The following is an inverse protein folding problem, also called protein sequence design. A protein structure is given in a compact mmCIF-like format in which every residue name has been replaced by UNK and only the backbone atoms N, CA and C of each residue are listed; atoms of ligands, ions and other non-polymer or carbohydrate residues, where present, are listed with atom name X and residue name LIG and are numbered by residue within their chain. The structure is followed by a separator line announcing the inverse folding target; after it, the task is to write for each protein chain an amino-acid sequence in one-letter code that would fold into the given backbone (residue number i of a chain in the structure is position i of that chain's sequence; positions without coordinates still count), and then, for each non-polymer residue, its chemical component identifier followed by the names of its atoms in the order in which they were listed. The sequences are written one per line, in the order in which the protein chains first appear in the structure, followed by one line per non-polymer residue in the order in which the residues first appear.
data_IF_011199607923
#
_entry.id   IF_011199607923
#
_cell.length_a   1.000
_cell.length_b   1.000
_cell.length_c   1.000
_cell.angle_alpha   90.00
_cell.angle_beta   90.00
_cell.angle_gamma   90.00
#
_symmetry.space_group_name_H-M   'P 1'
#
loop_
_entity.id
_entity.type
_entity.pdbx_description
1 polymer ?
#
# COMPACT_ATOMS: atom_id res chain seq x y z
N UNK A 1 -14.55 14.81 8.62
CA UNK A 1 -13.15 14.27 9.01
C UNK A 1 -12.31 14.36 9.87
N UNK A 2 -12.26 13.79 11.12
CA UNK A 2 -11.07 13.71 11.37
C UNK A 2 -9.43 13.67 11.05
N UNK A 3 -8.83 14.16 11.26
CA UNK A 3 -7.72 13.97 11.10
C UNK A 3 -6.83 13.27 12.00
N UNK A 4 -6.50 11.55 11.85
CA UNK A 4 -5.77 10.76 12.48
C UNK A 4 -4.44 10.63 12.32
N UNK A 5 -3.60 11.04 13.52
CA UNK A 5 -2.23 10.93 14.29
C UNK A 5 -2.10 9.64 14.17
N UNK A 6 -1.39 8.44 13.74
CA UNK A 6 -1.14 7.34 13.73
C UNK A 6 0.80 7.26 14.28
N UNK A 7 0.58 6.33 15.74
CA UNK A 7 1.85 6.17 15.83
C UNK A 7 2.11 5.01 14.99
N UNK A 8 3.46 5.10 14.63
CA UNK A 8 4.09 4.02 13.95
C UNK A 8 4.28 2.86 14.54
N UNK A 9 4.48 3.16 15.82
CA UNK A 9 4.95 1.97 16.93
C UNK A 9 3.73 0.81 16.98
N UNK A 10 2.30 1.61 16.99
CA UNK A 10 1.48 0.71 17.29
C UNK A 10 0.58 0.61 15.77
N UNK A 11 0.93 0.82 14.60
CA UNK A 11 0.77 0.20 13.05
C UNK A 11 0.84 -0.71 12.82
N UNK A 12 0.17 -1.58 12.35
CA UNK A 12 1.13 -3.19 11.82
C UNK A 12 0.66 -3.35 10.34
N UNK A 13 1.50 -3.70 9.41
CA UNK A 13 1.51 -4.14 8.20
C UNK A 13 1.54 -5.83 8.06
N UNK A 14 0.57 -6.51 7.56
CA UNK A 14 0.90 -7.75 7.24
C UNK A 14 1.05 -8.27 5.88
N UNK A 15 1.51 -9.08 5.06
CA UNK A 15 1.19 -9.42 3.90
C UNK A 15 1.29 -10.81 3.65
N UNK A 16 0.16 -11.53 3.89
CA UNK A 16 -0.14 -12.75 3.57
C UNK A 16 0.06 -13.80 4.95
N UNK A 17 -0.32 -13.07 6.06
CA UNK A 17 -0.30 -13.26 7.56
C UNK A 17 1.03 -12.99 8.01
N UNK A 18 2.44 -12.23 7.09
CA UNK A 18 3.49 -12.12 7.83
C UNK A 18 3.68 -10.90 8.30
N UNK A 19 3.97 -10.47 9.51
CA UNK A 19 3.59 -8.95 9.59
C UNK A 19 5.06 -8.37 9.58
N UNK A 20 5.42 -7.35 8.75
CA UNK A 20 6.38 -7.10 8.01
C UNK A 20 7.24 -5.81 8.96
N UNK A 21 8.23 -5.86 9.68
CA UNK A 21 8.67 -5.16 10.30
C UNK A 21 10.16 -4.43 9.56
N UNK A 22 10.16 -3.40 10.64
CA UNK A 22 11.67 -2.55 10.68
C UNK A 22 11.25 -0.98 9.32
N UNK A 23 10.15 -0.98 9.72
CA UNK A 23 9.62 0.11 7.97
C UNK A 23 10.58 1.55 8.78
N UNK A 24 10.79 2.26 7.15
CA UNK A 24 11.78 3.35 7.45
C UNK A 24 10.91 4.40 7.80
N UNK A 25 11.64 5.55 7.45
CA UNK A 25 10.35 6.70 7.54
C UNK A 25 9.56 6.92 7.19
N UNK A 26 8.94 6.38 6.34
CA UNK A 26 7.28 6.49 5.98
C UNK A 26 6.89 5.19 6.15
N UNK A 27 5.81 4.58 6.81
CA UNK A 27 5.26 3.96 6.97
C UNK A 27 4.80 2.89 5.60
N UNK A 28 4.04 4.05 5.08
CA UNK A 28 3.34 3.30 3.62
C UNK A 28 2.29 4.45 3.14
N UNK A 29 2.25 4.62 1.59
CA UNK A 29 1.36 4.81 1.05
C UNK A 29 0.54 4.52 0.18
N UNK A 30 -0.95 4.86 0.58
CA UNK A 30 -1.95 3.78 -0.71
C UNK A 30 -2.53 4.81 -0.97
N UNK A 31 -2.43 4.78 -2.58
CA UNK A 31 -3.21 5.24 -3.89
C UNK A 31 -4.06 4.38 -4.68
N UNK A 32 -5.28 4.94 -4.86
CA UNK A 32 -6.31 4.28 -6.30
C UNK A 32 -5.21 4.90 -7.59
N UNK A 33 -5.31 3.95 -8.57
CA UNK A 33 -4.81 4.66 -9.70
C UNK A 33 -5.30 5.42 -10.25
N UNK A 34 -7.14 5.32 -10.37
CA UNK A 34 -8.30 6.19 -10.94
C UNK A 34 -8.80 7.62 -9.97
N UNK A 35 -9.04 8.49 -10.29
CA UNK A 35 -10.09 8.98 -9.30
C UNK A 35 -11.62 8.53 -9.37
N UNK A 36 -12.16 8.34 -8.45
CA UNK A 36 -13.28 8.16 -8.55
C UNK A 36 -14.04 8.53 -9.14
N UNK A 37 -14.00 10.04 -9.20
CA UNK A 37 -15.24 10.91 -10.10
C UNK A 37 -14.08 11.78 -10.82
N UNK A 38 -15.12 12.14 -12.42
CA UNK A 38 -14.96 12.92 -12.73
C UNK A 38 -15.66 14.22 -13.13
N UNK A 39 -15.75 15.16 -13.32
CA UNK A 39 -16.57 15.78 -13.84
C UNK A 39 -16.16 16.46 -15.47
N UNK A 40 -17.35 16.19 -16.28
CA UNK A 40 -17.13 16.70 -17.80
C UNK A 40 -18.19 17.56 -18.04
N UNK A 41 -17.76 18.82 -18.58
CA UNK A 41 -18.89 19.79 -18.83
C UNK A 41 -18.85 20.02 -20.40
N UNK A 42 -20.55 20.02 -20.97
CA UNK A 42 -20.55 19.54 -21.78
C UNK A 42 -20.53 21.04 -22.70
N UNK A 43 -20.66 21.20 -23.97
CA UNK A 43 -20.74 22.69 -24.85
C UNK A 43 -21.72 23.58 -23.93
N UNK A 44 -22.70 23.10 -23.81
CA UNK A 44 -23.92 24.02 -23.79
C UNK A 44 -23.72 24.68 -22.09
N UNK A 45 -22.99 24.26 -21.54
CA UNK A 45 -22.27 24.82 -20.01
C UNK A 45 -23.07 23.76 -19.06
N UNK A 46 -23.53 22.80 -19.14
CA UNK A 46 -24.32 21.45 -18.68
C UNK A 46 -22.79 20.87 -18.18
N UNK A 47 -22.62 20.27 -17.00
CA UNK A 47 -22.17 19.52 -15.54
C UNK A 47 -22.47 18.05 -15.92
N UNK A 48 -21.49 17.12 -15.84
CA UNK A 48 -22.27 15.74 -15.32
C UNK A 48 -20.77 15.02 -14.78
N UNK A 49 -20.99 13.82 -13.84
CA UNK A 49 -20.18 13.47 -13.29
C UNK A 49 -20.25 12.04 -13.60
N UNK A 50 -18.68 11.71 -13.91
CA UNK A 50 -18.92 10.28 -14.06
C UNK A 50 -18.11 9.15 -13.06
N UNK A 51 -18.64 8.04 -12.72
CA UNK A 51 -18.23 7.43 -11.56
C UNK A 51 -17.42 6.61 -12.30
N UNK A 52 -16.47 6.84 -11.37
CA UNK A 52 -15.24 5.61 -12.04
C UNK A 52 -15.48 4.15 -11.34
N UNK A 53 -15.58 2.98 -11.80
CA UNK A 53 -15.80 1.80 -10.87
C UNK A 53 -14.91 1.12 -10.60
N UNK A 54 -13.53 1.59 -11.61
CA UNK A 54 -12.11 1.06 -11.09
C UNK A 54 -11.79 1.40 -9.40
N UNK A 55 -11.53 -0.16 -8.64
CA UNK A 55 -10.98 0.40 -7.26
C UNK A 55 -9.69 -0.29 -7.45
N UNK A 56 -9.13 -0.74 -8.28
CA UNK A 56 -7.33 -0.68 -8.17
C UNK A 56 -6.30 0.14 -7.56
N UNK A 57 -5.62 -0.01 -7.17
CA UNK A 57 -4.35 0.79 -6.52
C UNK A 57 -3.20 0.02 -6.07
N UNK A 58 -2.25 0.89 -5.74
CA UNK A 58 -1.30 0.83 -5.13
C UNK A 58 -0.81 1.20 -3.87
N UNK A 59 -0.07 -0.11 -3.56
CA UNK A 59 0.40 0.27 -1.68
C UNK A 59 1.67 0.36 -1.94
N UNK A 60 2.38 1.58 -1.35
CA UNK A 60 4.24 1.63 -0.93
C UNK A 60 4.56 1.81 0.20
N UNK A 61 5.07 0.67 0.24
CA UNK A 61 5.82 0.71 1.96
C UNK A 61 7.31 0.75 1.48
N UNK A 62 7.71 1.25 2.44
CA UNK A 62 9.68 1.27 3.33
C UNK A 62 10.12 0.82 3.71
N UNK A 63 10.91 -0.05 3.67
CA UNK A 63 11.58 -0.66 4.62
C UNK A 63 13.11 -0.62 5.09
N UNK A 64 13.38 -0.27 6.04
CA UNK A 64 15.16 -0.57 6.26
C UNK A 64 15.59 -1.69 5.55
N UNK A 65 17.05 -1.29 5.05
CA UNK A 65 17.51 -2.62 4.15
C UNK A 65 18.04 -3.52 5.03
N UNK A 66 18.20 -3.42 6.57
CA UNK A 66 18.22 -4.74 7.34
C UNK A 66 16.74 -5.33 7.67
N UNK A 67 15.46 -4.95 7.26
CA UNK A 67 14.56 -5.60 7.29
C UNK A 67 14.73 -7.53 7.05
N UNK A 68 14.98 -8.50 7.64
CA UNK A 68 14.27 -9.83 7.31
C UNK A 68 13.15 -10.30 6.61
N UNK A 69 12.31 -9.50 6.01
CA UNK A 69 11.09 -9.41 5.36
C UNK A 69 11.24 -8.19 4.04
N UNK A 70 12.90 -8.28 3.63
CA UNK A 70 12.33 -7.74 2.46
C UNK A 70 13.47 -9.37 1.30
N UNK A 71 13.60 -10.16 1.59
CA UNK A 71 13.98 -11.06 1.25
C UNK A 71 12.81 -11.80 1.25
N UNK A 72 11.64 -12.10 1.94
CA UNK A 72 10.59 -12.27 1.82
C UNK A 72 9.52 -12.13 0.43
N UNK A 73 9.58 -10.95 0.49
CA UNK A 73 9.13 -9.97 -0.12
C UNK A 73 9.44 -10.15 -1.98
N UNK A 74 11.07 -10.51 -1.81
CA UNK A 74 11.76 -10.50 -2.99
C UNK A 74 11.15 -12.01 -3.61
N UNK A 75 11.31 -12.87 -2.69
CA UNK A 75 10.88 -14.10 -3.28
C UNK A 75 9.50 -14.31 -3.35
N UNK A 76 8.41 -13.27 -2.67
CA UNK A 76 6.98 -13.17 -3.25
C UNK A 76 6.80 -12.88 -4.65
N UNK A 77 7.86 -11.85 -5.10
CA UNK A 77 7.62 -11.12 -6.45
C UNK A 77 8.19 -11.77 -7.31
N UNK A 78 9.27 -12.50 -7.03
CA UNK A 78 9.82 -13.45 -8.48
C UNK A 78 8.46 -14.63 -8.39
N UNK A 79 8.13 -15.25 -7.06
CA UNK A 79 7.40 -16.41 -8.06
C UNK A 79 5.81 -16.09 -8.01
N UNK A 80 5.46 -15.03 -8.26
CA UNK A 80 4.48 -14.27 -8.55
C UNK A 80 3.02 -14.70 -7.28
N UNK A 81 3.43 -14.84 -5.96
CA UNK A 81 3.06 -15.23 -5.22
C UNK A 81 1.31 -13.39 -5.13
N UNK A 82 0.28 -14.22 -4.37
CA UNK A 82 -0.64 -14.00 -4.48
C UNK A 82 -1.14 -13.74 -2.95
N UNK A 83 -1.48 -12.73 -2.16
CA UNK A 83 -1.41 -12.75 -0.89
C UNK A 83 -2.91 -11.50 -0.41
N UNK A 84 -3.01 -11.88 0.85
CA UNK A 84 -3.57 -10.81 1.82
C UNK A 84 -2.93 -9.34 2.20
N UNK A 85 -3.49 -8.28 1.95
CA UNK A 85 -2.34 -6.90 2.71
C UNK A 85 -3.95 -6.84 3.59
N UNK A 86 -3.22 -6.66 4.91
CA UNK A 86 -4.33 -5.90 6.26
C UNK A 86 -3.23 -4.95 7.09
N UNK A 87 -3.79 -3.83 7.33
CA UNK A 87 -3.28 -2.80 8.59
C UNK A 87 -3.79 -2.76 9.10
N UNK A 88 -3.56 -2.44 10.77
CA UNK A 88 -4.07 -2.80 11.90
C UNK A 88 -3.64 -1.31 12.34
N UNK A 89 -4.06 -1.05 13.72
CA UNK A 89 -3.89 -0.03 14.34
C UNK A 89 -4.39 -0.10 15.72
N UNK A 90 -3.40 -0.28 16.63
CA UNK A 90 -3.63 -0.95 18.08
C UNK A 90 -4.09 -0.19 18.74
N UNK A 91 -4.06 0.86 18.35
CA UNK A 91 -4.59 2.13 18.85
C UNK A 91 -6.44 1.98 19.31
N UNK A 92 -6.77 1.69 17.84
CA UNK A 92 -8.22 1.63 18.24
C UNK A 92 -8.71 0.76 17.90
N UNK A 93 -8.52 -0.54 18.03
CA UNK A 93 -8.69 -1.46 18.39
C UNK A 93 -9.16 -2.10 16.49
N UNK A 94 -8.76 -1.80 15.30
CA UNK A 94 -9.72 -1.88 14.43
C UNK A 94 -8.59 -1.96 12.94
N UNK A 95 -9.22 -2.37 12.02
CA UNK A 95 -8.50 -2.89 10.95
C UNK A 95 -8.84 -1.51 9.83
N UNK A 96 -7.76 -0.73 9.48
CA UNK A 96 -7.92 0.69 8.73
C UNK A 96 -7.81 -0.01 7.43
N UNK A 97 -7.55 -1.26 7.04
CA UNK A 97 -7.15 -1.28 4.97
C UNK A 97 -7.17 -2.98 5.20
N UNK A 98 -7.42 -3.82 4.37
CA UNK A 98 -7.52 -4.89 4.58
C UNK A 98 -7.93 -4.99 2.50
N UNK A 99 -7.20 -5.95 2.00
CA UNK A 99 -7.20 -6.15 0.24
C UNK A 99 -7.14 -7.50 0.57
N UNK A 100 -7.25 -8.06 -0.61
CA UNK A 100 -7.17 -9.77 -0.96
C UNK A 100 -6.54 -9.38 -2.41
N UNK A 101 -5.35 -10.36 -3.07
CA UNK A 101 -5.12 -10.62 -4.35
C UNK A 101 -4.25 -10.38 -4.53
N UNK A 102 -3.38 -9.54 -3.63
CA UNK A 102 -2.03 -8.58 -3.62
C UNK A 102 -1.05 -8.93 -4.05
N UNK A 103 -0.38 -8.48 -5.24
CA UNK A 103 0.81 -8.70 -5.80
C UNK A 103 1.93 -8.18 -4.85
N UNK A 104 3.15 -8.46 -5.29
CA UNK A 104 4.44 -7.28 -5.21
C UNK A 104 4.32 -7.16 -6.62
N UNK A 105 4.73 -5.54 -7.35
CA UNK A 105 4.60 -5.15 -8.36
C UNK A 105 5.75 -5.52 -9.53
N UNK A 106 7.03 -5.60 -8.63
CA UNK A 106 8.74 -6.19 -9.56
C UNK A 106 9.68 -6.29 -8.16
N UNK A 107 10.46 -6.64 -8.19
CA UNK A 107 11.43 -6.83 -7.62
C UNK A 107 12.34 -5.19 -7.13
N UNK A 108 12.22 -5.17 -5.55
CA UNK A 108 13.26 -3.68 -5.59
C UNK A 108 14.03 -3.50 -5.91
N UNK A 109 14.68 -2.40 -6.36
CA UNK A 109 15.74 -2.00 -6.43
C UNK A 109 16.65 -1.66 -5.03
N UNK A 110 17.98 -2.14 -5.02
CA UNK A 110 18.41 -2.54 -3.55
C UNK A 110 19.84 -1.50 -4.28
N UNK A 111 19.90 -0.90 -2.84
CA UNK A 111 21.95 -0.44 -2.67
C UNK A 111 22.08 -1.27 -1.21
N UNK A 112 23.60 -2.30 -1.76
CA UNK A 112 24.11 -2.69 -0.25
C UNK A 112 25.07 -1.74 0.32
N UNK A 113 25.45 -1.56 1.23
CA UNK A 113 26.34 -0.96 1.90
C UNK A 113 25.78 -0.28 3.35
N UNK A 114 26.95 0.55 3.90
CA UNK A 114 26.96 1.21 5.34
C UNK A 114 25.81 2.23 4.93
N UNK A 115 25.77 3.25 3.90
CA UNK A 115 25.25 4.23 3.62
C UNK A 115 23.85 3.94 2.45
N UNK A 116 23.22 2.74 2.63
CA UNK A 116 21.90 2.33 1.42
C UNK A 116 20.91 2.68 2.01
N UNK A 117 19.92 3.59 1.17
CA UNK A 117 18.78 4.16 1.06
C UNK A 117 17.75 2.86 1.83
N UNK A 118 16.68 3.27 2.07
CA UNK A 118 15.40 2.23 2.43
C UNK A 118 15.18 1.77 1.27
N UNK A 119 14.35 0.58 1.16
CA UNK A 119 13.82 0.03 0.21
C UNK A 119 12.34 0.00 0.23
N UNK A 120 12.00 0.29 -0.89
CA UNK A 120 10.47 0.92 -1.00
C UNK A 120 9.81 -0.67 -1.96
N UNK A 121 8.76 -0.73 -1.65
CA UNK A 121 8.12 -1.97 -2.12
C UNK A 121 6.57 -1.68 -2.41
N UNK A 122 6.44 -1.93 -3.44
CA UNK A 122 4.73 -1.42 -4.79
C UNK A 122 4.32 -3.02 -4.58
N UNK A 123 2.82 -2.62 -3.84
CA UNK A 123 2.17 -3.83 -4.32
C UNK A 123 0.84 -3.21 -4.93
N UNK A 124 0.49 -4.22 -6.19
CA UNK A 124 -0.46 -4.27 -6.86
C UNK A 124 -2.05 -4.53 -5.99
N UNK A 125 -2.86 -3.77 -6.25
CA UNK A 125 -3.92 -3.78 -4.72
C UNK A 125 -5.35 -3.98 -6.10
N UNK A 126 -6.20 -5.12 -6.46
CA UNK A 126 -7.19 -5.22 -7.85
C UNK A 126 -8.13 -4.76 -6.95
N UNK A 127 -8.18 -4.04 -5.46
CA UNK A 127 -9.35 -3.37 -4.84
C UNK A 127 -9.43 -3.15 -3.90
N UNK A 128 -9.38 -1.47 -3.79
CA UNK A 128 -9.07 -0.82 -2.54
C UNK A 128 -10.11 -0.70 -1.64
N UNK A 129 -10.13 -1.31 -0.38
CA UNK A 129 -11.47 -0.70 0.27
C UNK A 129 -10.87 -0.49 1.74
N UNK A 130 -11.47 1.01 2.09
CA UNK A 130 -10.79 1.46 2.95
C UNK A 130 -12.11 1.56 4.01
N UNK A 131 -11.75 1.03 5.73
CA UNK A 131 -12.53 0.33 6.29
C UNK A 131 -12.60 2.00 7.04
#
# INVERSE_FOLDING_TARGET
SMLRTFDPEKVNVAFNTRQLRMFGDSLFTLARDEANVTLKKGVKGDSTYVLNANKAGKLTITLQQESPDISYLEQCAERYVKGNIAITDANDSGILFYAQDCMVEKLPDRQRGKDAPDVSIVFLIPDIHII
#
